data_IF_090914483669
#
_entry.id   IF_090914483669
#
_cell.length_a   1.000
_cell.length_b   1.000
_cell.length_c   1.000
_cell.angle_alpha   90.00
_cell.angle_beta   90.00
_cell.angle_gamma   90.00
#
_symmetry.space_group_name_H-M   'P 1'
#
loop_
_entity.id
_entity.type
_entity.pdbx_description
1 polymer ?
#
# COMPACT_ATOMS: atom_id res chain seq x y z
N UNK A 1 2.63 33.25 -22.98
CA UNK A 1 2.06 31.49 -22.79
C UNK A 1 0.90 31.22 -22.61
N UNK A 2 -0.08 30.75 -23.59
CA UNK A 2 -1.77 30.49 -23.24
C UNK A 2 -1.41 29.12 -22.39
N UNK A 3 -1.53 28.43 -21.35
CA UNK A 3 -1.48 27.44 -20.45
C UNK A 3 -2.90 26.46 -21.09
N UNK A 4 -3.19 25.47 -21.08
CA UNK A 4 -4.19 24.35 -21.23
C UNK A 4 -4.38 23.65 -20.06
N UNK A 5 -5.31 23.15 -19.74
CA UNK A 5 -6.04 22.87 -18.44
C UNK A 5 -6.57 21.59 -19.08
N UNK A 6 -6.07 20.37 -18.25
CA UNK A 6 -6.55 18.89 -18.83
C UNK A 6 -7.10 18.38 -16.99
N UNK A 7 -8.14 17.61 -16.92
CA UNK A 7 -8.57 17.10 -15.56
C UNK A 7 -8.89 15.49 -16.08
N UNK A 8 -8.03 14.76 -15.55
CA UNK A 8 -7.38 13.30 -15.26
C UNK A 8 -7.71 12.92 -14.53
N UNK A 9 -8.24 11.67 -14.41
CA UNK A 9 -8.75 10.48 -13.19
C UNK A 9 -7.40 9.55 -13.50
N UNK A 10 -7.14 9.28 -12.64
CA UNK A 10 -5.85 7.87 -12.52
C UNK A 10 -6.30 7.07 -11.28
N UNK A 11 -6.10 5.79 -11.36
CA UNK A 11 -6.49 4.93 -10.64
C UNK A 11 -5.24 3.38 -11.19
N UNK A 12 -5.00 2.95 -10.06
CA UNK A 12 -4.21 1.78 -9.95
C UNK A 12 -4.98 0.60 -9.05
N UNK A 13 -4.39 -0.67 -9.62
CA UNK A 13 -4.92 -1.73 -8.86
C UNK A 13 -3.87 -2.75 -8.69
N UNK A 14 -3.50 -2.77 -7.02
CA UNK A 14 -2.51 -3.26 -6.54
C UNK A 14 -3.12 -4.98 -5.44
N UNK A 15 -2.27 -5.65 -6.13
CA UNK A 15 -2.10 -7.28 -5.23
C UNK A 15 -1.43 -7.22 -4.26
N UNK A 16 -2.35 -7.22 -3.06
CA UNK A 16 -1.31 -7.75 -1.80
C UNK A 16 -1.04 -9.07 -1.24
N UNK A 17 -0.26 -9.66 -0.65
CA UNK A 17 -0.74 -10.91 -0.50
C UNK A 17 0.50 -10.73 0.85
N UNK A 18 -0.43 -10.78 2.26
CA UNK A 18 0.27 -10.76 3.62
C UNK A 18 0.45 -12.04 4.18
N UNK A 19 1.75 -12.00 4.84
CA UNK A 19 1.89 -13.22 5.71
C UNK A 19 1.19 -13.40 6.91
N UNK A 20 0.14 -14.16 6.84
CA UNK A 20 -0.57 -13.86 8.15
C UNK A 20 -0.12 -14.43 9.54
N UNK A 21 0.58 -15.22 9.46
CA UNK A 21 1.67 -15.13 10.68
C UNK A 21 2.41 -13.97 11.33
N UNK A 22 2.59 -13.23 10.61
CA UNK A 22 2.88 -11.98 11.46
C UNK A 22 2.22 -11.34 11.95
N UNK A 23 0.50 -11.29 11.38
CA UNK A 23 -0.24 -10.35 12.21
C UNK A 23 -1.13 -11.13 13.29
N UNK A 24 -0.35 -11.57 14.22
CA UNK A 24 -0.84 -12.17 15.85
C UNK A 24 -1.72 -11.29 16.01
N UNK A 25 -2.36 -11.84 17.19
CA UNK A 25 -3.50 -10.98 17.95
C UNK A 25 -3.31 -9.91 19.09
N UNK A 26 -2.03 -10.27 19.19
CA UNK A 26 -0.76 -9.29 20.10
C UNK A 26 -0.42 -7.75 19.41
N UNK A 27 0.46 -8.39 17.66
CA UNK A 27 0.82 -7.35 16.95
C UNK A 27 -0.53 -6.51 16.54
N UNK A 28 -1.78 -6.83 16.08
CA UNK A 28 -3.01 -6.53 15.84
C UNK A 28 -3.33 -5.39 16.94
N UNK A 29 -3.48 -5.84 17.73
CA UNK A 29 -3.39 -5.05 19.12
C UNK A 29 -2.50 -3.96 19.91
N UNK A 30 -1.35 -3.59 19.38
CA UNK A 30 -0.58 -2.93 19.58
C UNK A 30 -0.35 -2.02 18.22
N UNK A 31 -0.49 -2.26 16.82
CA UNK A 31 -0.32 -1.84 16.15
C UNK A 31 -1.72 -0.63 15.91
N UNK A 32 -2.70 -1.26 16.57
CA UNK A 32 -4.50 -0.42 16.21
C UNK A 32 -3.99 0.39 17.58
N UNK A 33 -3.27 0.38 18.97
CA UNK A 33 -3.03 1.39 19.30
C UNK A 33 -2.43 2.51 19.55
N UNK A 34 -1.33 2.21 18.62
CA UNK A 34 -0.13 3.13 18.57
C UNK A 34 -0.10 3.61 16.97
N UNK A 35 -0.79 3.32 15.92
CA UNK A 35 -0.56 3.64 14.88
C UNK A 35 -2.32 4.09 14.08
N UNK A 36 -2.85 3.07 13.62
CA UNK A 36 -4.10 2.69 13.28
C UNK A 36 -5.41 2.14 13.69
N UNK A 37 -6.58 2.89 13.71
CA UNK A 37 -7.91 0.95 14.52
C UNK A 37 -7.78 0.41 13.14
N UNK A 38 -7.12 -0.29 13.11
CA UNK A 38 -7.35 -1.71 11.70
C UNK A 38 -7.54 -2.75 13.11
N UNK A 39 -8.75 -3.18 12.27
CA UNK A 39 -9.32 -4.62 13.24
C UNK A 39 -9.41 -5.76 12.40
N UNK A 40 -8.94 -6.01 11.36
CA UNK A 40 -8.93 -6.69 10.58
C UNK A 40 -7.88 -6.61 9.29
N UNK A 41 -7.52 -8.13 8.75
CA UNK A 41 -6.40 -8.50 7.86
C UNK A 41 -6.33 -7.57 6.35
N UNK A 42 -7.58 -7.10 6.12
CA UNK A 42 -7.65 -6.40 5.56
C UNK A 42 -7.12 -5.06 5.14
N UNK A 43 -7.74 -4.02 6.20
CA UNK A 43 -7.58 -3.28 6.75
C UNK A 43 -6.15 -2.92 6.30
N UNK A 44 -5.01 -3.55 6.77
CA UNK A 44 -4.08 -3.36 6.77
C UNK A 44 -3.36 -3.59 4.99
N UNK A 45 -3.99 -4.91 4.66
CA UNK A 45 -4.03 -4.62 3.08
C UNK A 45 -4.29 -3.67 1.96
N UNK A 46 -5.36 -2.90 2.62
CA UNK A 46 -5.56 -1.67 2.29
C UNK A 46 -4.29 -0.27 2.47
N UNK A 47 -4.27 -0.68 3.22
CA UNK A 47 -3.08 0.40 3.95
C UNK A 47 -1.29 0.53 2.96
N UNK A 48 -1.12 -1.05 2.76
CA UNK A 48 -0.03 -1.15 2.30
C UNK A 48 -0.41 -1.30 0.99
N UNK A 49 -1.54 -1.27 0.10
CA UNK A 49 -1.68 -1.31 -1.04
C UNK A 49 -1.83 0.58 -1.59
N UNK A 50 -1.99 1.49 -0.75
CA UNK A 50 -1.67 2.64 -0.49
C UNK A 50 -0.48 3.12 -0.75
N UNK A 51 0.17 2.68 0.57
CA UNK A 51 2.01 3.01 0.40
C UNK A 51 2.21 2.81 -1.14
N UNK A 52 2.36 1.47 -1.72
CA UNK A 52 2.75 1.51 -3.26
C UNK A 52 2.21 2.31 -4.13
N UNK A 53 0.89 2.23 -4.46
CA UNK A 53 0.16 3.16 -5.25
C UNK A 53 0.66 4.57 -5.57
N UNK A 54 1.30 5.00 -3.90
CA UNK A 54 1.77 6.13 -4.37
C UNK A 54 3.33 6.69 -3.93
N UNK A 55 3.72 5.37 -4.40
CA UNK A 55 5.27 5.19 -4.87
C UNK A 55 5.66 5.57 -3.21
N UNK A 56 5.37 5.05 -1.81
CA UNK A 56 5.90 5.58 -0.50
C UNK A 56 6.86 4.40 -0.19
N UNK A 57 6.16 2.95 -0.38
CA UNK A 57 7.13 2.00 -0.45
C UNK A 57 7.26 1.26 -2.04
N UNK A 58 8.25 1.33 -2.01
CA UNK A 58 8.42 0.56 -3.41
C UNK A 58 8.01 -0.99 -3.56
N UNK A 59 7.01 -1.37 -5.18
CA UNK A 59 6.85 -2.79 -4.57
C UNK A 59 7.70 -3.52 -4.43
N UNK A 60 6.88 -4.68 -3.30
CA UNK A 60 7.77 -5.72 -2.26
C UNK A 60 8.46 -6.72 -3.02
N UNK A 61 8.26 -6.96 -4.55
CA UNK A 61 8.74 -7.55 -5.51
C UNK A 61 9.70 -7.06 -6.30
N UNK A 62 10.11 -5.83 -6.13
CA UNK A 62 10.66 -5.26 -6.80
C UNK A 62 11.74 -4.33 -5.90
N UNK A 63 13.27 -4.14 -6.63
CA UNK A 63 14.34 -3.22 -5.59
C UNK A 63 14.69 -3.91 -4.54
N UNK A 64 14.37 -2.84 -3.46
CA UNK A 64 14.86 -2.64 -1.64
C UNK A 64 12.95 -2.40 -1.05
N UNK A 65 11.93 -3.11 -2.10
CA UNK A 65 10.71 -2.77 -1.62
C UNK A 65 10.16 -3.95 -0.24
N UNK A 66 10.87 -4.61 -0.21
CA UNK A 66 11.30 -5.73 0.99
C UNK A 66 11.49 -5.19 2.02
N UNK A 67 12.89 -4.82 2.00
CA UNK A 67 14.03 -4.86 2.77
C UNK A 67 13.25 -3.05 3.62
N UNK A 68 12.32 -2.95 2.92
CA UNK A 68 12.12 -1.06 3.43
C UNK A 68 11.32 -1.12 4.67
N UNK A 69 11.59 -0.24 5.30
CA UNK A 69 11.45 0.26 6.65
C UNK A 69 9.96 0.88 6.62
N UNK A 70 8.84 0.42 7.33
CA UNK A 70 7.09 1.03 7.44
C UNK A 70 6.80 1.19 8.58
N UNK A 71 6.82 2.54 8.75
CA UNK A 71 6.43 2.69 10.66
C UNK A 71 5.08 1.72 10.68
N UNK A 72 5.01 1.24 12.32
CA UNK A 72 4.38 0.68 12.63
C UNK A 72 4.14 -1.03 12.49
N UNK A 73 5.33 -1.15 10.83
CA UNK A 73 5.28 -2.22 10.38
C UNK A 73 6.85 -3.11 10.36
N UNK A 74 7.68 -2.30 10.77
CA UNK A 74 9.26 -2.56 11.32
C UNK A 74 9.56 -2.91 9.42
N UNK A 75 10.54 -3.84 9.22
CA UNK A 75 11.11 -4.09 7.99
C UNK A 75 9.79 -5.00 6.79
N UNK A 76 8.79 -4.26 6.20
CA UNK A 76 7.88 -4.70 5.60
C UNK A 76 7.90 -6.06 4.91
N UNK A 77 8.63 -6.51 4.60
CA UNK A 77 9.17 -7.91 4.15
C UNK A 77 9.25 -9.25 4.92
N UNK A 78 8.80 -9.03 6.57
CA UNK A 78 8.38 -9.64 7.34
C UNK A 78 6.95 -9.89 7.65
N UNK A 79 6.31 -9.06 6.63
CA UNK A 79 4.72 -8.78 6.98
C UNK A 79 4.24 -9.37 5.52
N UNK A 80 4.38 -8.77 4.12
CA UNK A 80 4.52 -8.66 3.36
C UNK A 80 4.67 -9.67 1.94
N UNK A 81 4.54 -10.33 1.83
CA UNK A 81 5.13 -11.57 0.44
C UNK A 81 4.70 -11.00 -0.75
N UNK A 82 3.77 -9.97 -1.04
CA UNK A 82 3.33 -9.09 -2.26
C UNK A 82 3.17 -7.95 -2.48
N UNK A 83 2.84 -7.06 -2.67
CA UNK A 83 2.47 -5.58 -2.37
C UNK A 83 3.03 -5.18 -4.00
N UNK A 84 2.38 -5.35 -5.43
CA UNK A 84 2.44 -4.74 -6.85
C UNK A 84 1.32 -4.18 -7.56
N UNK A 85 2.03 -3.00 -8.23
CA UNK A 85 0.59 -2.74 -8.82
C UNK A 85 0.41 -3.52 -9.98
N UNK A 86 -0.80 -4.05 -10.57
CA UNK A 86 -1.00 -5.23 -11.46
C UNK A 86 -1.42 -4.50 -12.65
N UNK A 87 -2.45 -3.20 -12.57
CA UNK A 87 -3.06 -2.40 -13.62
C UNK A 87 -2.55 -0.62 -13.40
N UNK A 88 -3.26 -0.19 -14.62
CA UNK A 88 -3.04 1.28 -14.11
C UNK A 88 -4.08 1.68 -15.40
N UNK A 89 -5.15 2.90 -14.92
CA UNK A 89 -5.71 3.76 -15.96
C UNK A 89 -5.79 4.67 -15.38
N UNK A 90 -5.86 5.18 -16.95
CA UNK A 90 -6.07 6.85 -16.67
C UNK A 90 -7.34 7.19 -17.95
N UNK A 91 -8.43 8.27 -17.63
CA UNK A 91 -9.06 8.43 -18.45
C UNK A 91 -9.23 10.29 -18.31
N UNK A 92 -9.85 10.37 -19.23
CA UNK A 92 -9.68 12.70 -19.50
C UNK A 92 -11.10 12.63 -18.83
N UNK A 93 -11.23 13.12 -18.00
CA UNK A 93 -12.46 13.86 -17.25
C UNK A 93 -13.06 14.87 -18.48
N UNK A 94 -14.12 14.23 -19.35
CA UNK A 94 -14.79 15.52 -20.29
C UNK A 94 -15.49 15.62 -19.41
N UNK A 95 -15.50 17.17 -18.49
CA UNK A 95 -16.36 18.23 -17.54
C UNK A 95 -17.21 18.92 -18.73
#
# INVERSE_FOLDING_TARGET
MMNKKFDIEASQTVCVILLKTAFSEAFMAEFREGFYPFFELSDHAKHIAQLVARGVVDEITAHSGRDQFVEGYGPIGEFVAVAKVTDFFNDEVIS
#
